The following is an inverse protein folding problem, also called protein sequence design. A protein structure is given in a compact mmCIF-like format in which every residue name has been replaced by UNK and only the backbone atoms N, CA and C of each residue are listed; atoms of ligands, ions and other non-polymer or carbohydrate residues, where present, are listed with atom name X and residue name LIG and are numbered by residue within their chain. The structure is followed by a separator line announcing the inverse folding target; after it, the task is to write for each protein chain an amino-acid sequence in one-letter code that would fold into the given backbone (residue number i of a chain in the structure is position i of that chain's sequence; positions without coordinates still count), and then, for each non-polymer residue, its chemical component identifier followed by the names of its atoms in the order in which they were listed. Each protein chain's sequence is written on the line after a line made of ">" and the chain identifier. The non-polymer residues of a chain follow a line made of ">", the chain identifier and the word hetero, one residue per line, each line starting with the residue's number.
data_IF_042324478222
#
_entry.id   IF_042324478222
#
_cell.length_a   1.000
_cell.length_b   1.000
_cell.length_c   1.000
_cell.angle_alpha   90.00
_cell.angle_beta   90.00
_cell.angle_gamma   90.00
#
_symmetry.space_group_name_H-M   'P 1'
#
loop_
_entity.id
_entity.type
_entity.pdbx_description
1 polymer ?
#
# COMPACT_ATOMS: atom_id res chain seq x y z
N UNK A 1 -22.72 -66.77 39.12
CA UNK A 1 -21.28 -65.99 39.57
C UNK A 1 -21.24 -64.64 38.98
N UNK A 2 -22.17 -63.95 39.75
CA UNK A 2 -21.93 -62.54 38.83
C UNK A 2 -21.59 -61.46 39.66
N UNK A 3 -20.69 -61.01 38.93
CA UNK A 3 -19.67 -59.83 39.26
C UNK A 3 -20.21 -58.38 39.74
N UNK A 4 -19.99 -58.09 41.01
CA UNK A 4 -20.37 -56.47 41.22
C UNK A 4 -20.36 -55.38 40.09
N UNK A 5 -21.50 -54.48 39.75
CA UNK A 5 -21.95 -54.16 39.38
C UNK A 5 -20.98 -52.76 39.45
N UNK A 6 -20.32 -52.81 40.42
CA UNK A 6 -19.31 -51.56 41.11
C UNK A 6 -17.95 -51.50 40.13
N UNK A 7 -17.72 -53.09 40.13
CA UNK A 7 -16.62 -52.97 39.30
C UNK A 7 -16.42 -53.57 38.07
N UNK A 8 -17.50 -53.31 37.23
CA UNK A 8 -17.99 -53.24 35.97
C UNK A 8 -17.34 -52.09 35.76
N UNK A 9 -17.97 -50.83 36.24
CA UNK A 9 -17.95 -49.39 36.10
C UNK A 9 -16.35 -48.85 36.25
N UNK A 10 -15.74 -49.63 37.23
CA UNK A 10 -14.62 -48.80 37.37
C UNK A 10 -13.50 -49.14 36.42
N UNK A 11 -13.77 -50.52 35.42
CA UNK A 11 -12.93 -50.89 34.29
C UNK A 11 -13.20 -50.31 33.19
N UNK A 12 -14.71 -49.92 32.79
CA UNK A 12 -15.26 -49.39 31.28
C UNK A 12 -15.46 -47.94 31.62
N UNK A 13 -14.40 -46.91 31.93
CA UNK A 13 -14.90 -45.53 32.66
C UNK A 13 -15.69 -45.23 31.16
N UNK A 14 -16.70 -44.31 31.43
CA UNK A 14 -17.99 -43.43 30.32
C UNK A 14 -16.72 -43.33 29.26
N UNK A 15 -16.53 -43.87 28.00
CA UNK A 15 -16.25 -42.81 26.82
C UNK A 15 -17.23 -42.28 26.33
N UNK A 16 -17.01 -40.83 26.87
CA UNK A 16 -17.57 -39.87 26.58
C UNK A 16 -16.89 -39.14 25.11
N UNK A 17 -17.36 -39.75 24.23
CA UNK A 17 -16.96 -39.40 22.37
C UNK A 17 -17.79 -37.69 23.19
N UNK A 18 -17.10 -36.80 23.19
CA UNK A 18 -17.41 -35.20 22.58
C UNK A 18 -17.32 -35.20 21.15
N UNK A 19 -19.00 -35.24 20.86
CA UNK A 19 -18.78 -34.67 19.21
C UNK A 19 -17.93 -34.22 19.14
N UNK A 20 -17.50 -34.06 17.96
CA UNK A 20 -16.60 -32.95 17.86
C UNK A 20 -17.26 -31.25 17.15
N UNK A 21 -17.47 -30.38 17.94
CA UNK A 21 -18.69 -29.39 17.21
C UNK A 21 -18.35 -29.47 15.86
N UNK A 22 -19.07 -29.88 14.67
CA UNK A 22 -18.73 -29.01 13.55
C UNK A 22 -18.36 -27.74 13.35
N UNK A 23 -17.49 -27.01 13.21
CA UNK A 23 -17.20 -25.15 12.82
C UNK A 23 -18.61 -25.03 12.28
N UNK A 24 -19.04 -24.18 13.05
CA UNK A 24 -20.28 -23.20 12.64
C UNK A 24 -19.77 -22.13 11.59
N UNK A 25 -19.10 -22.20 10.23
CA UNK A 25 -18.33 -21.31 9.48
C UNK A 25 -19.01 -21.56 8.06
N UNK A 26 -19.89 -21.89 7.87
CA UNK A 26 -20.68 -21.83 6.59
C UNK A 26 -20.26 -19.92 5.98
N UNK A 27 -19.53 -19.71 5.08
CA UNK A 27 -19.17 -18.64 4.36
C UNK A 27 -20.62 -17.59 3.95
N UNK A 28 -21.30 -18.21 4.56
CA UNK A 28 -22.83 -17.27 3.89
C UNK A 28 -22.11 -15.74 3.77
N UNK A 29 -22.33 -15.28 2.40
CA UNK A 29 -22.14 -13.06 2.83
C UNK A 29 -23.28 -12.76 3.51
N UNK A 30 -22.38 -11.64 4.01
CA UNK A 30 -23.87 -10.64 5.11
C UNK A 30 -24.83 -10.53 3.87
N UNK A 31 -26.09 -10.10 3.70
CA UNK A 31 -26.84 -10.02 3.33
C UNK A 31 -26.77 -8.58 2.59
N UNK A 32 -26.14 -7.59 3.02
CA UNK A 32 -25.78 -6.29 2.72
C UNK A 32 -24.95 -6.20 1.46
N UNK A 33 -24.13 -7.31 1.41
CA UNK A 33 -23.30 -7.58 0.68
C UNK A 33 -23.48 -8.04 -1.03
N UNK A 34 -24.76 -8.59 -0.64
CA UNK A 34 -25.19 -9.84 -1.14
C UNK A 34 -26.56 -8.66 -1.67
N UNK A 35 -27.35 -8.06 -1.51
CA UNK A 35 -28.02 -6.70 -1.89
C UNK A 35 -27.35 -5.74 -2.92
N UNK A 36 -25.94 -5.88 -2.56
CA UNK A 36 -25.14 -4.45 -3.05
C UNK A 36 -24.70 -5.11 -4.57
N UNK A 37 -24.49 -6.54 -4.32
CA UNK A 37 -23.80 -7.37 -5.44
C UNK A 37 -24.18 -7.06 -6.95
N UNK A 38 -24.97 -6.56 -7.72
CA UNK A 38 -25.43 -6.43 -8.73
C UNK A 38 -25.12 -4.87 -8.98
N UNK A 39 -24.83 -4.10 -8.43
CA UNK A 39 -24.47 -2.71 -8.51
C UNK A 39 -22.69 -3.08 -9.06
N UNK A 40 -22.35 -3.75 -8.04
CA UNK A 40 -20.33 -4.36 -7.92
C UNK A 40 -20.22 -4.81 -9.18
N UNK A 41 -21.15 -6.00 -9.16
CA UNK A 41 -20.94 -6.42 -10.82
C UNK A 41 -20.81 -5.33 -12.18
N UNK A 42 -21.81 -4.48 -12.08
CA UNK A 42 -21.86 -3.92 -13.34
C UNK A 42 -20.70 -3.13 -13.13
N UNK A 43 -20.12 -2.72 -12.26
CA UNK A 43 -19.26 -1.54 -12.08
C UNK A 43 -17.85 -1.87 -12.52
N UNK A 44 -17.64 -3.55 -11.95
CA UNK A 44 -16.35 -4.21 -11.98
C UNK A 44 -16.12 -5.17 -13.64
N UNK A 45 -17.41 -5.67 -13.99
CA UNK A 45 -17.35 -6.48 -15.30
C UNK A 45 -16.59 -7.93 -14.70
N UNK A 46 -16.65 -8.54 -13.20
CA UNK A 46 -16.05 -9.14 -13.20
C UNK A 46 -17.05 -10.02 -11.84
N UNK A 47 -17.09 -11.14 -11.77
CA UNK A 47 -18.15 -12.25 -11.36
C UNK A 47 -17.20 -12.01 -10.32
N UNK A 48 -17.68 -12.31 -8.61
CA UNK A 48 -16.97 -12.88 -7.25
C UNK A 48 -17.09 -13.83 -7.43
N UNK A 49 -15.74 -14.30 -7.26
CA UNK A 49 -15.32 -15.98 -7.25
C UNK A 49 -15.41 -16.17 -5.66
N UNK A 50 -16.40 -16.49 -5.42
CA UNK A 50 -17.05 -16.90 -3.86
C UNK A 50 -17.85 -17.80 -4.08
N UNK A 51 -17.07 -19.17 -3.36
CA UNK A 51 -17.48 -20.21 -2.95
C UNK A 51 -18.89 -20.35 -1.38
N UNK A 52 -19.79 -20.27 -1.92
CA UNK A 52 -20.40 -20.26 -0.93
C UNK A 52 -20.81 -21.31 0.33
N UNK A 53 -20.53 -22.58 -0.21
CA UNK A 53 -20.20 -23.69 0.52
C UNK A 53 -18.94 -23.87 1.44
N UNK A 54 -18.10 -23.17 1.00
CA UNK A 54 -16.78 -23.21 1.49
C UNK A 54 -16.82 -22.87 3.63
N UNK A 55 -15.58 -22.87 3.44
CA UNK A 55 -14.94 -22.00 4.73
C UNK A 55 -14.76 -20.42 4.12
N UNK A 56 -14.49 -19.03 4.91
CA UNK A 56 -14.67 -17.66 5.02
C UNK A 56 -13.18 -17.61 4.82
N UNK A 57 -12.03 -18.37 5.42
CA UNK A 57 -10.46 -18.21 5.34
C UNK A 57 -10.21 -18.64 3.81
N UNK A 58 -10.51 -20.48 3.46
CA UNK A 58 -10.64 -20.52 2.70
C UNK A 58 -10.43 -20.11 1.16
N UNK A 59 -11.79 -18.78 0.78
CA UNK A 59 -12.21 -18.47 0.21
C UNK A 59 -11.27 -17.00 -0.32
N UNK A 60 -10.72 -16.29 1.31
CA UNK A 60 -10.12 -14.92 1.28
C UNK A 60 -8.57 -16.05 0.54
N UNK A 61 -8.24 -16.72 1.26
CA UNK A 61 -6.76 -17.75 0.58
C UNK A 61 -7.14 -17.68 -0.57
N UNK A 62 -7.73 -18.41 -1.59
CA UNK A 62 -7.68 -18.64 -2.85
C UNK A 62 -7.60 -16.83 -3.85
N UNK A 63 -8.44 -16.19 -3.10
CA UNK A 63 -8.32 -14.76 -3.56
C UNK A 63 -6.91 -13.95 -3.70
N UNK A 64 -6.25 -14.89 -2.61
CA UNK A 64 -4.89 -14.05 -2.51
C UNK A 64 -4.86 -12.89 -1.13
N UNK A 65 -6.18 -12.76 -0.23
CA UNK A 65 -6.32 -12.07 0.22
C UNK A 65 -6.11 -12.70 2.06
N UNK A 66 -5.89 -11.99 2.96
CA UNK A 66 -5.29 -12.43 4.51
C UNK A 66 -6.12 -12.84 5.28
N UNK A 67 -6.96 -14.22 5.24
CA UNK A 67 -7.99 -14.77 5.97
C UNK A 67 -7.87 -14.15 7.63
N UNK A 68 -6.66 -14.11 8.03
CA UNK A 68 -6.35 -13.76 9.81
C UNK A 68 -5.30 -12.96 9.31
N UNK A 69 -5.59 -11.29 10.02
CA UNK A 69 -4.41 -10.36 9.85
C UNK A 69 -3.38 -10.95 10.93
N UNK A 70 -3.71 -10.90 12.17
CA UNK A 70 -3.28 -11.12 13.06
C UNK A 70 -2.65 -12.93 13.49
N UNK A 71 -2.77 -13.78 12.53
CA UNK A 71 -2.33 -14.56 12.74
C UNK A 71 -0.57 -15.20 13.00
N UNK A 72 -0.04 -13.95 12.42
CA UNK A 72 1.46 -13.80 12.62
C UNK A 72 1.68 -12.91 14.31
N UNK A 73 0.69 -12.58 14.60
CA UNK A 73 0.69 -11.13 15.32
C UNK A 73 -0.56 -11.71 16.78
N UNK A 74 0.33 -11.38 17.70
CA UNK A 74 -0.46 -11.12 19.48
C UNK A 74 -0.19 -12.25 20.24
N UNK A 75 -1.16 -13.30 21.47
CA UNK A 75 -1.09 -14.21 22.00
C UNK A 75 -1.30 -15.57 21.57
N UNK A 76 -1.78 -15.63 20.37
CA UNK A 76 -2.08 -16.65 19.95
C UNK A 76 -1.21 -16.90 18.47
N UNK A 77 -0.19 -16.33 18.34
CA UNK A 77 0.39 -16.36 17.07
C UNK A 77 -0.07 -17.52 16.57
N UNK A 78 0.03 -18.31 15.55
CA UNK A 78 0.81 -19.60 14.48
C UNK A 78 1.91 -18.77 13.84
N UNK A 79 2.81 -19.71 14.36
CA UNK A 79 4.52 -19.52 13.30
C UNK A 79 3.99 -20.29 12.31
N UNK A 80 3.84 -21.27 11.88
CA UNK A 80 3.52 -22.04 10.83
C UNK A 80 3.08 -21.31 9.62
N UNK A 81 2.15 -20.38 9.83
CA UNK A 81 1.51 -19.65 8.67
C UNK A 81 2.38 -18.32 8.19
N UNK A 82 3.45 -17.75 9.04
CA UNK A 82 4.20 -17.02 8.79
C UNK A 82 5.40 -17.46 7.63
N UNK A 83 5.93 -18.73 7.94
CA UNK A 83 6.75 -19.51 7.53
C UNK A 83 6.49 -19.92 5.96
N UNK A 84 5.28 -20.27 5.80
CA UNK A 84 4.92 -21.00 4.99
C UNK A 84 4.30 -19.72 3.57
N UNK A 85 3.91 -18.65 4.21
CA UNK A 85 3.61 -17.85 3.57
C UNK A 85 4.35 -16.34 3.04
N UNK A 86 5.71 -16.70 3.54
CA UNK A 86 6.87 -15.76 2.83
C UNK A 86 7.04 -16.53 1.69
N UNK A 87 6.99 -15.81 0.15
CA UNK A 87 7.34 -16.59 -0.75
C UNK A 87 8.61 -16.67 -0.93
N UNK A 88 9.17 -17.41 -1.06
CA UNK A 88 10.66 -17.75 -1.50
C UNK A 88 11.10 -17.39 -2.49
N UNK A 89 11.11 -15.90 -2.70
CA UNK A 89 11.53 -15.00 -4.01
C UNK A 89 13.47 -15.11 -4.17
N UNK A 90 13.79 -15.68 -5.34
CA UNK A 90 14.89 -15.67 -5.53
C UNK A 90 15.64 -14.76 -5.46
N UNK A 91 16.82 -15.16 -4.65
CA UNK A 91 17.92 -13.95 -4.23
C UNK A 91 18.13 -12.73 -5.36
N UNK A 92 18.39 -12.95 -6.53
CA UNK A 92 18.17 -12.33 -8.08
C UNK A 92 17.08 -11.51 -8.00
N UNK A 93 16.17 -11.75 -7.13
CA UNK A 93 14.58 -10.76 -7.87
C UNK A 93 14.09 -10.26 -6.45
N UNK A 94 14.96 -10.00 -5.61
CA UNK A 94 15.01 -9.89 -4.06
C UNK A 94 14.69 -8.13 -4.25
N UNK A 95 15.95 -7.73 -4.94
CA UNK A 95 15.96 -5.99 -4.76
C UNK A 95 14.95 -5.33 -5.96
N UNK A 96 14.36 -6.15 -6.42
CA UNK A 96 13.02 -5.76 -7.70
C UNK A 96 12.07 -5.84 -6.79
N UNK A 97 11.57 -6.64 -5.57
CA UNK A 97 10.57 -6.84 -4.56
C UNK A 97 11.06 -5.98 -3.64
N UNK A 98 11.92 -5.39 -2.83
CA UNK A 98 12.13 -4.97 -1.89
C UNK A 98 11.41 -3.61 -1.84
N UNK A 99 10.20 -3.58 -0.86
CA UNK A 99 9.47 -1.98 -0.59
C UNK A 99 10.90 -0.73 -0.64
N UNK A 100 10.42 0.18 -1.12
CA UNK A 100 10.97 1.28 -0.92
C UNK A 100 11.60 1.71 0.32
N UNK A 101 11.20 1.26 1.64
CA UNK A 101 11.30 2.10 3.43
C UNK A 101 12.17 1.23 3.01
N UNK A 102 12.54 -0.18 3.36
CA UNK A 102 13.00 -1.06 3.16
C UNK A 102 14.70 -0.31 3.06
N UNK A 103 14.49 -0.53 1.46
CA UNK A 103 15.85 0.02 0.76
C UNK A 103 16.31 1.25 1.15
N UNK A 104 15.71 1.72 1.77
CA UNK A 104 16.07 3.68 2.90
C UNK A 104 16.84 2.91 4.07
N UNK A 105 15.91 2.00 4.64
CA UNK A 105 16.91 1.17 5.77
C UNK A 105 18.11 0.94 5.64
N UNK A 106 18.47 -0.41 4.65
CA UNK A 106 19.50 -0.44 3.82
C UNK A 106 20.43 0.53 3.19
N UNK A 107 20.11 1.81 3.09
CA UNK A 107 21.25 2.60 2.63
C UNK A 107 21.19 2.10 1.15
N UNK A 108 20.03 1.63 0.44
CA UNK A 108 20.25 1.35 -1.32
C UNK A 108 19.51 2.59 -2.03
N UNK A 109 19.58 2.77 -2.78
CA UNK A 109 19.07 4.09 -3.63
C UNK A 109 18.15 3.76 -4.05
N UNK A 110 16.94 4.51 -4.16
CA UNK A 110 15.28 4.48 -4.12
C UNK A 110 15.23 3.57 -5.65
N UNK A 111 14.61 3.00 -6.39
CA UNK A 111 14.52 3.23 -7.41
C UNK A 111 13.08 4.10 -8.13
N UNK A 112 12.42 4.86 -7.39
CA UNK A 112 11.99 5.91 -7.49
C UNK A 112 12.99 7.08 -7.60
N UNK A 113 13.05 7.84 -8.54
CA UNK A 113 14.48 8.84 -9.21
C UNK A 113 13.61 9.89 -8.28
N UNK A 114 14.96 10.95 -8.43
CA UNK A 114 14.29 12.01 -7.64
C UNK A 114 13.30 12.59 -8.12
N UNK A 115 12.30 12.92 -7.21
CA UNK A 115 11.46 13.60 -7.45
C UNK A 115 11.08 14.70 -8.04
N UNK A 116 10.50 15.33 -8.73
CA UNK A 116 10.25 16.36 -9.88
C UNK A 116 10.30 17.68 -8.91
N UNK A 117 11.25 18.57 -9.74
CA UNK A 117 11.23 20.07 -8.61
C UNK A 117 9.26 20.86 -8.38
N UNK A 118 9.93 21.36 -7.58
CA UNK A 118 8.11 21.90 -6.90
C UNK A 118 7.75 22.99 -8.12
N UNK A 119 7.16 23.39 -8.36
CA UNK A 119 6.38 24.14 -9.71
C UNK A 119 6.80 25.20 -9.08
N UNK A 120 6.62 26.06 -9.57
CA UNK A 120 6.81 27.86 -9.40
C UNK A 120 5.65 28.56 -10.04
N UNK A 121 5.70 29.40 -8.54
CA UNK A 121 4.10 30.18 -8.89
C UNK A 121 4.49 30.91 -10.01
N UNK A 122 3.72 31.70 -10.62
CA UNK A 122 3.08 33.11 -11.54
C UNK A 122 4.18 33.90 -11.13
N UNK A 123 4.18 34.13 -10.22
CA UNK A 123 4.55 35.44 -9.59
C UNK A 123 6.26 34.79 -9.54
N UNK A 124 6.83 34.03 -9.42
CA UNK A 124 8.04 33.29 -9.21
C UNK A 124 8.54 33.71 -10.81
N UNK A 125 7.93 32.98 -11.56
CA UNK A 125 8.37 32.87 -13.14
C UNK A 125 8.21 34.15 -13.59
N UNK A 126 7.60 35.35 -13.52
CA UNK A 126 8.11 36.33 -14.14
C UNK A 126 9.05 36.87 -13.23
N UNK A 127 9.62 37.30 -11.69
CA UNK A 127 10.77 37.40 -11.60
C UNK A 127 11.80 36.86 -12.22
N UNK A 128 11.75 35.31 -12.37
CA UNK A 128 12.83 35.28 -12.83
C UNK A 128 13.06 35.30 -14.13
N UNK A 129 12.36 35.44 -15.13
CA UNK A 129 12.36 36.00 -16.15
C UNK A 129 12.93 37.39 -16.54
N UNK A 130 12.08 38.04 -15.41
CA UNK A 130 12.91 39.46 -15.24
C UNK A 130 14.43 39.59 -15.17
N UNK A 131 15.01 38.78 -14.27
CA UNK A 131 16.18 38.69 -13.79
C UNK A 131 17.02 37.70 -14.89
N UNK A 132 16.69 36.99 -15.76
CA UNK A 132 16.92 36.26 -16.80
C UNK A 132 17.32 37.22 -17.86
N UNK A 133 16.47 38.15 -18.06
CA UNK A 133 16.32 39.42 -19.17
C UNK A 133 17.26 39.91 -18.76
N UNK A 134 17.95 40.36 -17.40
CA UNK A 134 18.76 41.59 -16.89
C UNK A 134 19.87 40.94 -16.87
N UNK A 135 20.36 39.75 -16.18
CA UNK A 135 21.90 39.53 -16.04
C UNK A 135 22.30 38.09 -16.53
N UNK A 136 21.40 37.44 -17.52
CA UNK A 136 21.69 36.30 -17.86
C UNK A 136 21.53 34.80 -17.40
N UNK A 137 23.01 34.09 -17.13
CA UNK A 137 23.07 33.54 -16.25
C UNK A 137 23.88 33.38 -14.99
N UNK A 138 24.30 34.57 -15.06
CA UNK A 138 24.90 35.47 -13.48
C UNK A 138 24.13 35.32 -12.17
N UNK A 139 23.81 34.14 -11.82
CA UNK A 139 23.28 33.90 -10.03
C UNK A 139 23.58 35.10 -9.28
N UNK A 140 24.83 35.15 -9.30
CA UNK A 140 25.58 36.21 -8.42
C UNK A 140 25.25 37.85 -8.23
N UNK A 141 24.94 38.09 -10.16
CA UNK A 141 24.65 39.46 -10.24
C UNK A 141 23.30 39.67 -9.52
N UNK A 142 22.42 38.65 -9.70
CA UNK A 142 20.91 38.28 -9.93
C UNK A 142 20.68 38.45 -7.80
N UNK A 143 21.28 38.53 -7.54
CA UNK A 143 21.25 37.93 -5.97
C UNK A 143 21.49 39.94 -5.33
N UNK A 144 22.49 40.33 -5.96
CA UNK A 144 22.73 42.09 -5.71
C UNK A 144 21.75 43.16 -6.08
N UNK A 145 20.69 42.66 -7.23
CA UNK A 145 19.62 43.21 -7.95
C UNK A 145 18.78 43.67 -6.80
N UNK A 146 18.64 44.41 -6.14
CA UNK A 146 17.60 44.83 -4.61
C UNK A 146 16.08 45.43 -5.39
N UNK A 147 16.19 45.73 -7.08
CA UNK A 147 15.21 46.41 -7.62
C UNK A 147 14.10 44.82 -8.02
N UNK A 148 15.15 44.45 -9.05
CA UNK A 148 14.19 43.09 -9.34
C UNK A 148 14.10 41.57 -8.22
N UNK A 149 14.98 41.53 -7.28
CA UNK A 149 14.92 40.64 -6.45
C UNK A 149 14.55 40.83 -4.90
N UNK A 150 13.37 41.53 -5.33
CA UNK A 150 13.30 42.63 -4.37
C UNK A 150 12.53 41.79 -2.80
N UNK A 151 12.60 40.47 -2.91
CA UNK A 151 12.45 39.69 -1.90
C UNK A 151 13.90 39.22 -1.38
N UNK A 152 14.86 39.11 -2.06
CA UNK A 152 16.35 39.62 -1.41
C UNK A 152 16.36 37.46 -1.33
N UNK A 153 16.15 37.26 -2.34
CA UNK A 153 16.22 35.71 -2.48
C UNK A 153 17.84 35.61 -2.46
N UNK A 154 18.83 34.15 -1.15
CA UNK A 154 19.70 33.92 -1.50
C UNK A 154 20.25 33.40 -2.87
N UNK A 155 21.20 32.88 -3.23
CA UNK A 155 21.83 32.17 -3.97
C UNK A 155 20.94 31.02 -4.49
N UNK A 156 21.40 30.04 -3.54
CA UNK A 156 20.81 29.03 -3.74
C UNK A 156 18.93 28.77 -3.95
N UNK A 157 18.17 29.75 -3.60
CA UNK A 157 17.12 29.86 -4.37
C UNK A 157 16.79 30.50 -5.45
N UNK A 158 17.64 30.98 -5.58
CA UNK A 158 17.79 31.65 -7.10
C UNK A 158 17.58 30.29 -8.40
N UNK A 159 18.99 29.43 -7.87
CA UNK A 159 19.52 28.28 -8.45
C UNK A 159 17.97 27.31 -8.44
N UNK A 160 17.44 27.06 -7.31
CA UNK A 160 15.94 26.33 -7.25
C UNK A 160 15.45 27.21 -8.17
N UNK A 161 15.10 27.92 -8.10
CA UNK A 161 14.10 28.22 -9.03
C UNK A 161 14.02 28.29 -10.06
N UNK A 162 15.43 28.70 -11.05
CA UNK A 162 16.19 28.77 -12.24
C UNK A 162 15.92 27.44 -12.87
N UNK A 163 16.43 26.06 -12.04
CA UNK A 163 16.01 24.70 -12.59
C UNK A 163 14.55 24.28 -12.15
N UNK A 164 14.00 24.54 -11.49
CA UNK A 164 12.41 24.78 -10.96
C UNK A 164 11.96 25.29 -13.16
N UNK A 165 11.50 26.49 -13.04
CA UNK A 165 11.29 27.25 -14.52
C UNK A 165 11.45 26.41 -15.20
N UNK A 166 13.41 25.89 -15.45
CA UNK A 166 13.58 25.36 -16.67
C UNK A 166 12.73 24.20 -17.10
N UNK A 167 12.91 23.35 -16.14
CA UNK A 167 12.23 22.12 -15.58
C UNK A 167 10.67 21.66 -16.63
N UNK A 168 10.26 23.25 -15.80
CA UNK A 168 8.70 23.23 -15.99
C UNK A 168 8.29 24.10 -17.09
N UNK A 169 9.23 24.47 -17.81
CA UNK A 169 8.77 25.36 -19.11
C UNK A 169 8.19 24.96 -20.41
N UNK A 170 8.20 23.45 -20.32
CA UNK A 170 7.85 22.83 -21.62
C UNK A 170 6.03 21.98 -20.83
N UNK A 171 5.97 22.22 -19.51
CA UNK A 171 4.80 21.47 -18.55
C UNK A 171 3.91 22.65 -18.01
N UNK A 172 2.60 22.81 -18.86
CA UNK A 172 2.15 23.62 -18.41
C UNK A 172 0.64 22.74 -17.61
N UNK A 173 0.55 21.45 -17.76
CA UNK A 173 -0.93 20.43 -17.38
C UNK A 173 -0.75 20.88 -15.78
N UNK A 174 -1.54 20.95 -15.23
CA UNK A 174 -1.78 21.31 -13.39
C UNK A 174 -1.70 19.19 -13.56
N UNK A 175 -0.79 18.83 -12.58
CA UNK A 175 -1.04 17.58 -12.10
C UNK A 175 -1.85 17.79 -10.93
N UNK A 176 -3.55 17.80 -11.11
CA UNK A 176 -4.51 17.35 -10.90
C UNK A 176 -4.46 15.55 -10.20
N UNK A 177 -4.38 15.26 -9.22
CA UNK A 177 -4.93 13.63 -9.08
C UNK A 177 -6.09 13.76 -9.23
N UNK A 178 -6.68 14.49 -10.38
CA UNK A 178 -7.93 13.78 -10.66
C UNK A 178 -8.42 12.52 -11.07
N UNK A 179 -9.08 12.04 -10.47
CA UNK A 179 -9.32 10.72 -10.85
C UNK A 179 -9.61 10.79 -12.46
N UNK A 180 -8.76 10.12 -13.85
CA UNK A 180 -9.53 10.05 -14.96
C UNK A 180 -10.67 9.15 -14.70
N UNK A 181 -12.23 9.97 -14.56
CA UNK A 181 -13.47 9.54 -15.07
C UNK A 181 -13.37 8.85 -16.54
N UNK A 182 -12.95 7.60 -16.61
CA UNK A 182 -13.47 6.82 -17.97
C UNK A 182 -14.83 6.87 -17.90
N UNK A 183 -15.23 7.12 -19.34
CA UNK A 183 -16.87 6.85 -19.43
C UNK A 183 -16.99 5.96 -19.68
#
# INVERSE_FOLDING_TARGET
>A
MGGSLRRHKRHNPKVRKRKHKKPATKSLLPKEVTAQLPDIKKKLGIDPAWNQAGNIESNYEHLGFAADVNAGTGRNRRSDILANKVPQIPDDQLDASLDEDLKVAMAQQRNSGKAPPKRPTPRQRQLIERLLAAHGSNVAAMVRDRKLNAMQHSEGVLQSLIESCDYWRGNTGVDFRAPIKSI
#
